data_IF_146918379154
#
_entry.id   IF_146918379154
#
_cell.length_a   1.000
_cell.length_b   1.000
_cell.length_c   1.000
_cell.angle_alpha   90.00
_cell.angle_beta   90.00
_cell.angle_gamma   90.00
#
_symmetry.space_group_name_H-M   'P 1'
#
loop_
_entity.id
_entity.type
_entity.pdbx_description
1 polymer ?
#
# COMPACT_ATOMS: atom_id res chain seq x y z
N UNK A 1 3.52 -8.87 27.96
CA UNK A 1 4.27 -8.29 27.16
C UNK A 1 3.88 -6.59 27.00
N UNK A 2 5.09 -5.38 27.46
CA UNK A 2 4.46 -4.13 27.30
C UNK A 2 3.88 -3.60 25.89
N UNK A 3 2.24 -3.48 26.01
CA UNK A 3 2.16 -2.94 24.59
C UNK A 3 2.03 -1.51 24.38
N UNK A 4 3.92 -1.93 23.53
CA UNK A 4 4.70 -0.48 23.12
C UNK A 4 3.86 0.60 22.33
N UNK A 5 3.75 2.04 22.43
CA UNK A 5 2.19 2.85 21.99
C UNK A 5 2.88 2.34 20.33
N UNK A 6 1.75 2.83 19.61
CA UNK A 6 2.18 3.57 18.32
C UNK A 6 2.23 5.37 17.91
N UNK A 7 3.15 5.99 17.63
CA UNK A 7 2.58 7.08 17.87
C UNK A 7 2.26 7.70 16.34
N UNK A 8 1.42 8.70 16.25
CA UNK A 8 1.40 9.49 14.68
C UNK A 8 1.70 11.26 14.60
N UNK A 9 3.22 11.02 14.20
CA UNK A 9 3.88 12.90 14.03
C UNK A 9 3.02 13.33 12.88
N UNK A 10 2.44 14.27 13.08
CA UNK A 10 1.23 14.80 12.40
C UNK A 10 2.01 16.39 12.19
N UNK A 11 2.32 16.79 11.11
CA UNK A 11 2.63 18.41 10.46
C UNK A 11 1.63 19.04 10.14
N UNK A 12 1.82 20.01 11.40
CA UNK A 12 0.65 21.09 10.74
C UNK A 12 0.54 21.85 9.14
N UNK A 13 1.26 22.65 8.92
CA UNK A 13 0.75 23.15 7.90
C UNK A 13 1.04 22.50 6.35
N UNK A 14 0.37 22.68 5.62
CA UNK A 14 0.53 21.56 4.24
C UNK A 14 -0.42 20.42 4.42
N UNK A 15 -0.04 19.75 5.67
CA UNK A 15 -0.86 18.81 6.42
C UNK A 15 -2.47 18.91 6.68
N UNK A 16 -2.63 19.61 7.88
CA UNK A 16 -3.65 19.73 8.61
C UNK A 16 -4.21 21.11 8.17
N UNK A 17 -3.75 21.75 7.88
CA UNK A 17 -4.46 23.22 7.19
C UNK A 17 -3.43 23.62 5.60
N UNK A 18 -3.95 23.93 4.83
CA UNK A 18 -3.24 24.44 3.64
C UNK A 18 -1.75 25.80 4.01
N UNK A 19 -0.66 25.60 3.55
CA UNK A 19 0.06 26.19 3.82
C UNK A 19 -0.18 27.71 2.71
N UNK A 20 0.59 28.50 3.41
CA UNK A 20 0.42 29.65 2.38
C UNK A 20 1.84 30.18 1.69
N UNK A 21 2.20 30.94 0.59
CA UNK A 21 3.16 31.47 -0.07
C UNK A 21 4.26 31.82 0.79
N UNK A 22 3.95 33.04 1.84
CA UNK A 22 4.90 33.22 2.98
C UNK A 22 5.31 32.04 3.89
N UNK A 23 4.41 31.26 3.80
CA UNK A 23 4.22 29.75 5.47
C UNK A 23 4.48 30.68 6.06
N UNK A 24 3.53 31.45 6.38
CA UNK A 24 3.03 31.86 7.72
C UNK A 24 1.73 31.79 7.93
N UNK A 25 1.37 31.14 8.97
CA UNK A 25 -0.62 31.34 9.32
C UNK A 25 -0.63 32.22 10.51
N UNK A 26 -0.65 33.52 10.31
CA UNK A 26 -0.66 34.46 11.56
C UNK A 26 -1.71 35.56 11.23
N UNK A 27 -2.87 34.90 10.98
CA UNK A 27 -3.97 35.15 10.57
C UNK A 27 -5.29 34.35 10.09
N UNK A 28 -6.79 34.50 10.67
CA UNK A 28 -8.03 34.03 10.44
C UNK A 28 -8.21 33.86 8.58
N UNK A 29 -7.02 34.80 8.12
CA UNK A 29 -8.04 35.16 6.58
C UNK A 29 -6.96 34.15 6.07
N UNK A 30 -5.45 33.72 6.36
CA UNK A 30 -4.78 32.93 6.01
C UNK A 30 -5.31 31.32 5.91
N UNK A 31 -6.31 31.40 7.05
CA UNK A 31 -6.49 30.07 7.92
C UNK A 31 -7.36 29.10 6.61
N UNK A 32 -7.06 28.11 6.07
CA UNK A 32 -7.60 26.92 5.48
C UNK A 32 -7.76 25.62 5.80
N UNK A 33 -8.62 24.92 6.24
CA UNK A 33 -8.37 23.47 6.27
C UNK A 33 -7.29 22.98 5.34
N UNK A 34 -6.72 21.85 5.15
CA UNK A 34 -6.53 20.63 4.39
C UNK A 34 -7.68 19.86 4.09
N UNK A 35 -7.89 19.81 2.93
CA UNK A 35 -9.06 18.85 2.55
C UNK A 35 -9.41 17.26 2.77
N UNK A 36 -10.41 16.78 3.74
CA UNK A 36 -10.62 15.75 4.51
C UNK A 36 -9.97 15.53 6.02
N UNK A 37 -8.48 16.27 6.07
CA UNK A 37 -8.17 16.16 7.23
C UNK A 37 -9.18 16.34 8.63
N UNK A 38 -10.47 17.31 9.12
CA UNK A 38 -11.34 17.07 9.81
C UNK A 38 -12.27 16.27 9.22
N UNK A 39 -12.14 15.46 8.65
CA UNK A 39 -12.46 14.25 8.49
C UNK A 39 -11.99 12.99 8.70
N UNK A 40 -11.18 12.90 8.63
CA UNK A 40 -10.26 11.77 8.41
C UNK A 40 -9.37 11.86 9.54
N UNK A 41 -8.98 12.81 9.99
CA UNK A 41 -8.03 12.37 11.33
C UNK A 41 -8.83 12.11 12.81
N UNK A 42 -9.99 12.51 12.56
CA UNK A 42 -11.26 12.30 13.48
C UNK A 42 -11.73 10.82 13.84
N UNK A 43 -11.76 9.86 12.54
CA UNK A 43 -11.68 8.88 12.37
C UNK A 43 -10.62 7.87 13.05
N UNK A 44 -9.14 8.21 12.59
CA UNK A 44 -7.82 7.74 13.42
C UNK A 44 -8.18 7.82 14.46
N UNK A 45 -8.12 9.31 15.36
CA UNK A 45 -7.92 9.30 16.83
C UNK A 45 -9.38 8.39 17.09
N UNK A 46 -10.40 8.28 16.62
CA UNK A 46 -11.48 6.90 17.68
C UNK A 46 -11.48 5.85 17.14
N UNK A 47 -10.86 5.49 15.77
CA UNK A 47 -10.52 4.20 15.99
C UNK A 47 -9.65 3.35 15.94
N UNK A 48 -8.56 4.05 16.01
CA UNK A 48 -6.97 3.65 15.82
C UNK A 48 -6.39 4.09 17.32
N UNK A 49 -4.97 2.44 17.24
CA UNK A 49 -4.61 3.05 18.65
C UNK A 49 -3.14 3.63 18.01
N UNK A 50 -3.37 5.47 17.80
CA UNK A 50 -1.74 6.05 18.16
C UNK A 50 -2.24 7.43 19.00
N UNK A 51 -0.83 7.45 19.45
CA UNK A 51 -0.77 8.64 20.47
C UNK A 51 -0.08 9.85 19.39
N UNK A 52 -1.12 11.07 19.47
CA UNK A 52 -0.93 12.03 18.50
C UNK A 52 -0.18 12.67 18.74
N UNK A 53 0.69 13.03 17.91
CA UNK A 53 1.87 14.26 18.26
C UNK A 53 2.07 14.83 16.80
N UNK A 54 1.40 16.69 17.39
CA UNK A 54 2.03 17.44 16.43
C UNK A 54 3.59 18.17 16.29
N UNK A 55 4.02 18.06 15.42
CA UNK A 55 5.53 18.43 14.93
C UNK A 55 5.59 19.40 13.98
N UNK A 56 5.85 20.57 14.19
CA UNK A 56 5.98 21.96 13.14
C UNK A 56 6.92 22.65 13.36
N UNK A 57 7.40 23.21 12.04
CA UNK A 57 8.96 24.15 11.99
C UNK A 57 8.26 25.54 11.79
N UNK A 58 8.28 26.43 12.62
CA UNK A 58 7.53 27.89 12.55
C UNK A 58 8.64 28.93 12.50
N UNK A 59 8.95 28.96 11.13
CA UNK A 59 10.05 30.44 11.06
C UNK A 59 10.43 31.61 11.97
N UNK A 60 10.90 31.58 12.21
CA UNK A 60 10.99 33.28 13.69
C UNK A 60 10.10 33.29 14.29
N UNK A 61 9.07 32.22 14.81
CA UNK A 61 8.15 32.14 15.95
C UNK A 61 8.89 32.92 17.01
N UNK A 62 7.96 34.20 17.65
CA UNK A 62 8.53 35.14 18.74
C UNK A 62 9.63 36.35 18.26
N UNK A 63 9.86 36.06 17.02
CA UNK A 63 10.33 37.43 16.58
C UNK A 63 9.65 38.68 15.44
N UNK A 64 10.28 39.71 15.34
CA UNK A 64 9.47 40.78 14.58
C UNK A 64 8.94 40.10 13.81
N UNK A 65 9.58 39.16 12.89
CA UNK A 65 8.95 38.82 11.46
C UNK A 65 7.95 37.73 11.96
N UNK A 66 7.67 36.87 12.90
CA UNK A 66 6.45 36.51 13.26
C UNK A 66 5.86 36.41 14.84
N UNK A 67 5.37 37.10 14.98
CA UNK A 67 5.19 37.70 16.57
C UNK A 67 4.18 36.61 16.93
N UNK A 68 4.38 36.17 18.41
CA UNK A 68 3.49 35.34 19.01
C UNK A 68 1.88 35.44 19.14
N UNK A 69 1.50 36.99 19.31
CA UNK A 69 0.33 37.37 19.33
C UNK A 69 -0.69 37.21 18.14
N UNK A 70 0.09 37.10 17.17
CA UNK A 70 -0.38 36.63 15.49
C UNK A 70 -0.64 35.25 15.36
N UNK A 71 0.57 34.29 15.73
CA UNK A 71 0.62 32.86 15.95
C UNK A 71 -0.20 32.42 16.73
N UNK A 72 -0.62 32.79 17.86
CA UNK A 72 -1.34 31.47 19.18
C UNK A 72 -3.05 31.55 18.91
N UNK A 73 -3.53 32.67 18.73
CA UNK A 73 -4.94 32.93 18.59
C UNK A 73 -5.30 31.84 16.91
N UNK A 74 -4.88 31.78 16.41
CA UNK A 74 -4.49 30.97 14.90
C UNK A 74 -4.78 29.27 15.29
N UNK A 75 -3.14 29.09 16.03
CA UNK A 75 -2.97 27.75 16.38
C UNK A 75 -3.72 27.39 16.92
N UNK A 76 -4.39 28.20 18.25
CA UNK A 76 -5.16 27.48 19.30
C UNK A 76 -6.58 27.39 18.87
N UNK A 77 -6.73 28.15 17.31
CA UNK A 77 -8.45 27.82 17.16
C UNK A 77 -8.15 26.55 16.22
N UNK A 78 -6.94 26.19 15.61
CA UNK A 78 -6.64 25.18 14.44
C UNK A 78 -7.15 23.72 16.27
N UNK A 79 -6.30 23.72 17.08
CA UNK A 79 -5.91 22.61 17.98
C UNK A 79 -7.60 22.90 18.67
N UNK A 80 -8.65 23.65 18.80
CA UNK A 80 -9.96 23.16 19.47
C UNK A 80 -10.73 23.14 18.28
N UNK A 81 -10.39 23.32 17.54
CA UNK A 81 -11.41 22.71 16.09
C UNK A 81 -11.07 21.38 15.99
N UNK A 82 -10.01 21.07 16.10
CA UNK A 82 -9.73 19.47 15.58
C UNK A 82 -10.14 18.68 17.24
N UNK A 83 -9.94 19.23 18.14
CA UNK A 83 -10.51 18.65 19.49
C UNK A 83 -12.19 18.37 19.65
N UNK A 84 -13.05 19.48 18.86
CA UNK A 84 -14.40 19.38 19.26
C UNK A 84 -14.43 18.55 17.75
N UNK A 85 -13.95 17.94 17.46
CA UNK A 85 -14.06 16.51 16.11
C UNK A 85 -13.65 15.37 16.96
N UNK A 86 -13.02 15.57 18.22
CA UNK A 86 -12.58 14.51 19.02
C UNK A 86 -10.89 13.89 18.82
N UNK A 87 -10.50 14.80 18.40
CA UNK A 87 -8.81 14.49 17.83
C UNK A 87 -7.65 15.78 19.24
N UNK A 88 -7.12 14.90 19.72
CA UNK A 88 -5.92 15.79 21.15
C UNK A 88 -4.87 14.82 20.60
N UNK A 89 -4.34 16.21 20.67
CA UNK A 89 -2.70 15.96 20.59
C UNK A 89 -2.25 15.39 21.72
N UNK A 90 -1.41 14.36 22.35
CA UNK A 90 -0.38 14.59 23.58
C UNK A 90 0.54 15.59 23.69
N UNK A 91 1.26 15.97 22.87
CA UNK A 91 2.26 16.68 22.42
C UNK A 91 2.31 18.21 21.23
N UNK A 92 2.43 19.21 21.44
CA UNK A 92 2.68 19.84 20.48
C UNK A 92 4.39 20.23 20.57
N UNK A 93 5.14 19.89 19.44
CA UNK A 93 6.55 19.94 19.22
C UNK A 93 6.52 21.12 18.03
N UNK A 94 6.79 22.41 18.64
CA UNK A 94 6.81 23.62 17.48
C UNK A 94 8.30 24.16 17.71
N UNK A 95 9.30 24.06 16.92
CA UNK A 95 10.72 24.70 16.28
C UNK A 95 10.24 25.84 16.15
N UNK A 96 11.03 26.56 16.47
CA UNK A 96 10.82 28.75 16.44
C UNK A 96 11.93 28.96 15.64
N UNK A 97 13.09 28.20 14.84
CA UNK A 97 14.34 28.50 14.00
C UNK A 97 14.02 29.03 12.72
N UNK A 98 14.88 29.72 12.50
CA UNK A 98 14.96 30.29 10.48
C UNK A 98 15.76 28.32 10.24
N UNK A 99 15.15 28.29 8.81
CA UNK A 99 15.78 26.93 8.30
C UNK A 99 17.40 27.37 8.11
N UNK A 100 17.89 28.87 8.02
CA UNK A 100 19.23 29.01 8.13
C UNK A 100 20.08 28.65 9.34
N UNK A 101 19.45 28.36 10.15
CA UNK A 101 20.34 28.18 11.42
C UNK A 101 20.45 26.68 11.91
N UNK A 102 19.80 25.92 10.92
CA UNK A 102 20.36 24.38 10.16
C UNK A 102 20.17 23.71 12.04
N UNK A 103 19.61 24.02 13.09
CA UNK A 103 19.26 23.55 14.38
C UNK A 103 18.58 22.13 14.77
N UNK A 104 19.08 21.38 15.44
CA UNK A 104 19.20 20.09 15.57
C UNK A 104 17.53 19.64 15.86
N UNK A 105 16.96 20.72 16.52
CA UNK A 105 15.45 21.18 17.13
C UNK A 105 14.84 21.00 15.77
N UNK A 106 15.12 21.46 15.11
CA UNK A 106 14.19 21.70 13.72
C UNK A 106 14.09 20.73 12.63
N UNK A 107 12.90 20.56 12.43
CA UNK A 107 12.77 19.21 11.11
C UNK A 107 13.40 19.34 10.04
N UNK A 108 14.49 18.54 9.06
CA UNK A 108 14.37 16.72 9.94
C UNK A 108 15.10 16.52 11.64
N UNK A 109 15.70 17.42 12.02
CA UNK A 109 16.37 16.64 13.13
C UNK A 109 15.13 16.91 14.58
N UNK A 110 15.50 15.44 15.28
CA UNK A 110 14.76 15.22 16.46
C UNK A 110 15.04 15.60 18.08
N UNK A 111 15.98 16.49 17.69
CA UNK A 111 16.45 16.79 19.17
C UNK A 111 15.57 17.31 19.94
N UNK A 112 14.18 17.85 19.35
CA UNK A 112 13.09 18.24 20.27
C UNK A 112 12.11 16.67 20.46
N UNK A 113 12.41 15.77 20.00
CA UNK A 113 11.52 14.30 19.83
C UNK A 113 12.12 13.57 20.74
N UNK A 114 13.31 13.09 21.25
CA UNK A 114 13.93 12.36 21.94
C UNK A 114 13.25 11.80 22.85
N UNK A 115 12.19 11.84 23.68
CA UNK A 115 11.51 11.31 24.48
C UNK A 115 10.43 10.16 23.56
N UNK A 116 10.83 9.68 22.43
CA UNK A 116 9.60 9.14 21.59
C UNK A 116 10.63 8.31 21.59
N UNK A 117 12.22 8.03 21.48
CA UNK A 117 13.24 7.34 21.06
C UNK A 117 13.11 5.93 21.98
N UNK A 118 12.45 6.12 23.30
CA UNK A 118 12.70 4.98 24.20
C UNK A 118 11.58 3.59 23.85
N UNK A 119 12.54 2.95 23.45
CA UNK A 119 12.29 1.67 22.68
C UNK A 119 11.24 0.44 23.57
N UNK A 120 11.43 1.15 24.76
CA UNK A 120 10.33 0.31 26.49
C UNK A 120 9.19 0.51 26.32
N UNK A 121 8.61 2.17 25.51
CA UNK A 121 7.83 3.18 25.77
C UNK A 121 6.77 2.85 24.15
N UNK A 122 7.82 3.33 23.56
CA UNK A 122 7.14 3.52 22.08
C UNK A 122 7.82 2.22 21.01
N UNK A 123 6.29 1.97 19.49
CA UNK A 123 6.89 1.31 18.55
C UNK A 123 7.51 2.14 17.36
N UNK A 124 8.18 2.60 17.23
CA UNK A 124 8.28 3.79 16.09
C UNK A 124 8.50 2.72 14.86
N UNK A 125 8.79 1.48 14.45
CA UNK A 125 8.93 1.04 13.52
C UNK A 125 7.36 0.60 12.63
N UNK A 126 6.49 0.86 13.81
CA UNK A 126 5.13 1.13 13.64
C UNK A 126 4.66 2.38 13.49
N UNK A 127 5.17 3.27 13.66
CA UNK A 127 4.76 4.58 13.84
C UNK A 127 5.22 5.13 12.89
N UNK A 128 4.31 6.57 12.21
CA UNK A 128 4.00 7.25 11.30
C UNK A 128 4.48 8.99 11.03
N UNK A 129 5.11 9.63 10.74
CA UNK A 129 4.86 11.23 10.50
C UNK A 129 4.47 11.43 8.97
N UNK A 130 3.44 11.97 8.76
CA UNK A 130 2.30 12.87 8.15
C UNK A 130 3.02 13.94 7.66
N UNK A 131 3.29 14.42 6.44
CA UNK A 131 3.26 15.72 6.00
C UNK A 131 4.24 15.64 4.11
N UNK A 132 4.00 17.05 4.09
CA UNK A 132 3.29 17.42 2.79
C UNK A 132 5.28 17.82 2.33
N UNK A 133 6.12 17.59 2.97
CA UNK A 133 7.81 18.31 2.55
C UNK A 133 8.37 17.19 2.98
N UNK A 134 9.81 17.16 2.19
CA UNK A 134 11.02 16.02 2.20
C UNK A 134 10.93 16.25 3.74
N UNK A 135 11.44 17.25 4.47
CA UNK A 135 11.97 17.72 5.87
C UNK A 135 10.96 16.84 6.78
N UNK A 136 9.54 16.29 6.26
CA UNK A 136 8.81 15.34 7.33
C UNK A 136 8.98 13.75 7.05
N UNK A 137 9.19 13.76 5.66
CA UNK A 137 10.05 12.27 5.17
C UNK A 137 11.29 11.90 5.83
N UNK A 138 12.46 12.72 5.85
CA UNK A 138 13.17 12.95 6.54
C UNK A 138 13.49 12.65 8.12
N UNK A 139 12.70 13.41 8.53
CA UNK A 139 12.25 13.06 10.06
C UNK A 139 11.43 11.98 10.33
N UNK A 140 10.75 11.31 9.90
CA UNK A 140 10.50 9.68 9.75
C UNK A 140 12.17 9.23 9.66
N UNK A 141 12.47 8.92 9.25
CA UNK A 141 13.83 8.75 8.89
C UNK A 141 14.61 8.53 10.12
N UNK A 142 15.12 10.03 10.55
CA UNK A 142 15.60 9.97 11.79
C UNK A 142 14.96 9.33 12.55
N UNK A 143 13.64 8.95 13.11
CA UNK A 143 13.04 8.57 13.99
C UNK A 143 12.83 6.84 14.38
N UNK A 144 13.75 5.83 13.05
CA UNK A 144 13.47 4.84 12.74
C UNK A 144 11.66 4.88 12.69
N UNK A 145 10.97 5.54 11.84
CA UNK A 145 9.64 5.13 11.39
C UNK A 145 9.43 5.63 10.22
N UNK A 146 8.22 5.56 9.76
CA UNK A 146 7.57 5.24 8.44
C UNK A 146 7.04 6.58 8.05
N UNK A 147 7.07 7.19 6.79
CA UNK A 147 6.47 8.48 6.28
C UNK A 147 5.37 8.13 5.55
N UNK A 148 4.08 8.86 5.71
CA UNK A 148 3.10 9.49 5.02
C UNK A 148 3.21 10.43 4.29
N UNK A 149 3.38 10.14 3.10
CA UNK A 149 3.84 11.83 2.15
C UNK A 149 2.54 12.60 1.80
N UNK A 150 2.06 13.53 2.17
CA UNK A 150 1.20 14.40 1.36
C UNK A 150 1.83 15.05 0.12
N UNK A 151 2.17 14.30 -0.79
CA UNK A 151 2.95 15.00 -1.87
C UNK A 151 1.73 16.06 -2.57
N UNK A 152 1.86 17.11 -2.02
CA UNK A 152 1.05 18.19 -3.03
C UNK A 152 1.68 18.48 -4.17
N UNK A 153 2.56 18.86 -4.23
CA UNK A 153 3.94 19.21 -5.42
C UNK A 153 3.92 20.42 -5.11
N UNK A 154 3.74 21.05 -4.09
CA UNK A 154 3.55 23.00 -3.80
C UNK A 154 5.50 22.72 -3.99
N UNK A 155 5.55 23.90 -4.78
CA UNK A 155 7.47 24.66 -4.42
C UNK A 155 7.83 25.29 -3.45
N UNK A 156 7.20 25.54 -2.81
CA UNK A 156 7.09 25.84 -1.54
C UNK A 156 8.52 24.88 -0.41
N UNK A 157 8.87 25.70 0.03
CA UNK A 157 10.12 25.07 0.87
C UNK A 157 11.68 24.46 0.00
N UNK A 158 10.92 24.24 -1.13
CA UNK A 158 11.90 23.49 -2.06
C UNK A 158 12.98 23.60 -2.51
N UNK A 159 13.87 25.06 -1.52
CA UNK A 159 14.93 25.73 -1.93
C UNK A 159 15.88 24.75 -0.70
N UNK A 160 15.49 23.27 -0.15
CA UNK A 160 15.90 23.38 1.46
C UNK A 160 16.84 21.73 1.25
N UNK A 161 16.70 21.54 -0.28
CA UNK A 161 17.07 20.20 -0.58
C UNK A 161 17.90 19.41 -1.74
N UNK A 162 18.76 18.61 -1.96
CA UNK A 162 19.51 18.13 -3.11
C UNK A 162 18.64 16.82 -3.64
N UNK A 163 19.24 16.30 -4.62
CA UNK A 163 18.88 15.20 -5.27
C UNK A 163 19.33 14.17 -4.80
N UNK A 164 20.05 14.16 -3.28
CA UNK A 164 20.91 12.87 -2.95
C UNK A 164 20.43 11.92 -1.79
N UNK A 165 19.58 12.30 -1.49
CA UNK A 165 18.72 11.49 -0.39
C UNK A 165 17.76 10.86 -1.13
N UNK A 166 18.02 9.21 -0.80
CA UNK A 166 17.23 8.00 -1.12
C UNK A 166 16.17 8.15 -0.11
N UNK A 167 15.20 8.79 -0.19
CA UNK A 167 13.65 9.06 0.39
C UNK A 167 12.38 7.78 0.40
N UNK A 168 13.16 7.14 -0.92
CA UNK A 168 11.75 6.22 -1.70
C UNK A 168 11.80 4.57 -0.30
N UNK A 169 12.35 4.59 0.12
CA UNK A 169 12.46 3.23 0.94
C UNK A 169 11.84 3.57 2.58
N UNK A 170 11.62 5.08 2.82
CA UNK A 170 11.27 5.59 4.15
C UNK A 170 10.02 5.54 4.10
N UNK A 171 8.94 6.01 2.60
CA UNK A 171 7.85 6.61 2.22
C UNK A 171 6.94 5.08 2.02
N UNK A 172 5.86 5.20 2.89
CA UNK A 172 4.57 4.31 3.15
C UNK A 172 3.51 4.20 2.52
N UNK A 173 3.36 5.45 2.67
CA UNK A 173 2.13 6.20 1.68
C UNK A 173 2.62 7.06 0.95
N UNK A 174 2.58 7.08 -0.31
CA UNK A 174 2.47 8.91 -1.58
C UNK A 174 1.36 9.06 -1.94
N UNK A 175 0.68 10.45 -1.18
CA UNK A 175 -0.87 10.61 -1.47
C UNK A 175 -1.20 11.66 -1.54
N UNK A 176 -2.38 12.79 -2.07
CA UNK A 176 -2.63 13.80 -0.87
C UNK A 176 -3.89 13.82 -0.53
N UNK A 177 -4.34 13.00 -0.53
CA UNK A 177 -5.76 12.46 0.15
C UNK A 177 -5.83 12.21 1.76
N UNK A 178 -6.09 12.52 1.90
CA UNK A 178 -7.06 11.99 3.62
C UNK A 178 -7.69 10.85 3.88
N UNK A 179 -8.43 10.56 3.25
CA UNK A 179 -9.20 9.68 3.17
C UNK A 179 -8.33 8.36 2.86
N UNK A 180 -7.36 8.21 1.69
CA UNK A 180 -6.28 7.43 1.63
C UNK A 180 -5.07 7.22 2.71
N UNK A 181 -4.84 8.14 3.35
CA UNK A 181 -4.33 8.43 4.83
C UNK A 181 -4.83 7.14 5.90
N UNK A 182 -5.99 7.70 6.22
CA UNK A 182 -7.08 6.55 6.93
C UNK A 182 -7.20 4.90 6.71
N UNK A 183 -7.70 5.20 5.65
CA UNK A 183 -7.62 3.80 4.57
C UNK A 183 -6.56 2.32 5.04
N UNK A 184 -5.23 3.59 4.44
CA UNK A 184 -3.82 2.91 4.87
C UNK A 184 -3.72 2.79 6.33
N UNK A 185 -3.67 3.46 7.17
CA UNK A 185 -3.46 3.34 8.53
C UNK A 185 -4.74 2.14 9.19
N UNK A 186 -5.52 2.22 8.88
CA UNK A 186 -6.68 1.16 9.20
C UNK A 186 -6.62 -0.16 8.67
N UNK A 187 -6.42 -0.24 7.55
CA UNK A 187 -6.40 -2.32 6.68
C UNK A 187 -4.72 -2.73 7.05
N UNK A 188 -3.79 -1.43 6.73
CA UNK A 188 -2.20 -1.85 7.14
C UNK A 188 -1.92 -2.44 5.43
N UNK A 189 -0.41 -2.87 5.41
CA UNK A 189 -0.19 -3.17 3.83
C UNK A 189 -0.38 -4.36 4.33
N UNK A 190 -0.56 -4.97 2.94
CA UNK A 190 -0.86 -6.79 2.47
C UNK A 190 0.51 -7.06 1.68
N UNK A 191 1.67 -7.53 2.32
CA UNK A 191 2.87 -7.75 1.90
C UNK A 191 3.30 -8.87 2.33
N UNK A 192 3.28 -9.97 1.34
CA UNK A 192 3.88 -11.44 2.06
C UNK A 192 5.05 -11.93 1.10
N UNK A 193 5.62 -12.77 1.61
CA UNK A 193 6.47 -13.74 1.06
C UNK A 193 6.76 -14.91 1.25
N UNK A 194 6.80 -15.95 0.37
CA UNK A 194 6.86 -17.22 0.58
C UNK A 194 7.75 -18.06 -0.69
N UNK A 195 8.53 -19.18 -0.28
CA UNK A 195 9.36 -19.54 -0.56
C UNK A 195 9.26 -20.85 -0.40
N UNK A 196 8.98 -21.92 -2.04
CA UNK A 196 8.65 -23.32 -1.67
C UNK A 196 9.69 -24.05 -2.95
N UNK A 197 11.02 -24.86 -2.09
CA UNK A 197 11.73 -25.74 -2.33
C UNK A 197 11.50 -26.65 -2.78
N UNK A 198 11.59 -27.70 -3.49
CA UNK A 198 11.45 -29.15 -3.68
C UNK A 198 12.77 -29.62 -4.24
N UNK A 199 13.23 -31.31 -4.92
CA UNK A 199 14.06 -31.68 -5.58
C UNK A 199 14.13 -30.77 -7.10
N UNK A 200 12.77 -30.38 -7.76
CA UNK A 200 12.92 -30.15 -9.06
C UNK A 200 13.10 -28.96 -8.96
N UNK A 201 12.28 -28.09 -7.78
CA UNK A 201 11.85 -26.45 -8.58
C UNK A 201 12.23 -25.97 -6.88
N UNK A 202 13.12 -24.56 -7.24
CA UNK A 202 12.78 -23.77 -5.92
C UNK A 202 12.78 -22.05 -6.38
N UNK A 203 11.17 -22.06 -6.17
CA UNK A 203 10.37 -21.07 -6.30
C UNK A 203 9.78 -19.88 -5.29
N UNK A 204 10.53 -18.84 -5.24
CA UNK A 204 10.22 -17.76 -4.43
C UNK A 204 9.36 -16.42 -5.12
N UNK A 205 8.66 -15.79 -4.10
CA UNK A 205 7.41 -15.04 -4.35
C UNK A 205 7.39 -14.32 -3.44
N UNK A 206 7.17 -12.94 -3.92
CA UNK A 206 6.94 -11.49 -3.05
C UNK A 206 6.02 -10.42 -3.73
N UNK A 207 4.63 -11.40 -2.99
CA UNK A 207 3.67 -9.92 -3.20
C UNK A 207 3.06 -8.47 -1.99
N UNK A 208 2.42 -7.68 -2.89
CA UNK A 208 1.66 -6.50 -2.17
C UNK A 208 0.25 -6.80 -2.95
N UNK A 209 -0.49 -7.28 -2.04
CA UNK A 209 -2.21 -6.72 -2.60
C UNK A 209 -2.56 -5.46 -2.84
N UNK A 210 -1.93 -4.72 -1.80
CA UNK A 210 -2.32 -3.08 -2.40
C UNK A 210 -1.15 -2.36 -3.37
N UNK A 211 -0.57 -2.88 -4.24
CA UNK A 211 0.43 -2.59 -5.05
C UNK A 211 -0.14 -1.34 -6.49
N UNK A 212 0.87 -0.90 -7.15
CA UNK A 212 0.39 -0.01 -8.23
C UNK A 212 0.48 -1.38 -9.28
N UNK A 213 0.89 -2.60 -9.82
CA UNK A 213 1.50 -3.28 -10.47
C UNK A 213 2.67 -2.94 -10.93
N UNK A 214 3.59 -3.39 -10.07
CA UNK A 214 4.82 -3.19 -10.42
C UNK A 214 4.97 -5.25 -10.76
N UNK A 215 5.89 -5.37 -11.30
CA UNK A 215 6.04 -6.86 -11.49
C UNK A 215 7.70 -7.06 -11.83
N UNK A 216 8.24 -8.16 -11.02
CA UNK A 216 9.87 -8.45 -11.27
C UNK A 216 9.45 -10.10 -11.36
N UNK A 217 9.66 -10.36 -12.94
CA UNK A 217 9.46 -11.92 -12.75
C UNK A 217 10.47 -12.48 -13.69
N UNK A 218 10.81 -13.56 -13.20
CA UNK A 218 11.99 -14.50 -13.94
C UNK A 218 11.73 -16.06 -13.29
N UNK A 219 10.80 -16.86 -14.40
CA UNK A 219 10.68 -18.61 -14.20
C UNK A 219 11.70 -18.82 -15.53
N UNK A 220 12.12 -18.28 -16.26
CA UNK A 220 13.09 -19.19 -17.46
C UNK A 220 12.10 -19.32 -18.47
N UNK A 221 10.95 -18.82 -18.61
CA UNK A 221 9.74 -19.47 -19.46
C UNK A 221 9.15 -17.87 -20.16
N UNK A 222 10.05 -16.82 -20.83
CA UNK A 222 9.16 -15.96 -21.10
C UNK A 222 8.01 -15.57 -21.51
N UNK A 223 7.77 -16.83 -22.25
CA UNK A 223 6.09 -16.14 -22.56
C UNK A 223 5.25 -16.24 -21.17
N UNK A 224 5.81 -17.25 -20.22
CA UNK A 224 5.36 -17.50 -18.91
C UNK A 224 4.98 -16.52 -18.10
N UNK A 225 6.70 -15.99 -17.75
CA UNK A 225 7.30 -14.28 -17.52
C UNK A 225 6.11 -12.80 -18.13
N UNK A 226 6.00 -12.78 -19.20
CA UNK A 226 4.88 -12.28 -19.73
C UNK A 226 3.15 -12.41 -18.84
N UNK A 227 3.08 -13.69 -18.97
CA UNK A 227 1.32 -13.85 -18.54
C UNK A 227 0.84 -13.50 -17.18
N UNK A 228 2.26 -13.64 -16.07
CA UNK A 228 2.28 -13.75 -14.96
C UNK A 228 2.56 -11.90 -14.77
N UNK A 229 3.13 -10.94 -15.76
CA UNK A 229 3.32 -9.86 -15.41
C UNK A 229 2.20 -9.18 -15.66
N UNK A 230 1.09 -10.06 -16.44
CA UNK A 230 -0.60 -9.43 -16.68
C UNK A 230 -1.17 -9.44 -15.35
N UNK A 231 -0.94 -10.57 -14.55
CA UNK A 231 -1.56 -10.45 -13.19
C UNK A 231 -1.20 -9.47 -12.27
N UNK A 232 -0.09 -8.71 -12.23
CA UNK A 232 0.99 -7.84 -11.58
C UNK A 232 0.11 -6.33 -11.77
N UNK A 233 -0.04 -6.01 -13.44
CA UNK A 233 -0.43 -5.12 -13.89
C UNK A 233 -1.57 -4.96 -13.87
N UNK A 234 -2.57 -5.89 -14.05
CA UNK A 234 -4.47 -5.96 -14.35
C UNK A 234 -4.91 -5.67 -12.85
N UNK A 235 -4.28 -6.66 -12.26
CA UNK A 235 -4.85 -6.92 -10.84
C UNK A 235 -4.56 -5.70 -9.59
N UNK A 236 -3.23 -4.47 -10.04
CA UNK A 236 -3.03 -4.06 -9.20
C UNK A 236 -2.15 -4.43 -7.95
N UNK A 237 -1.27 -5.45 -8.25
CA UNK A 237 -0.75 -6.06 -6.92
C UNK A 237 0.61 -5.74 -7.65
N UNK A 238 1.85 -5.84 -6.61
CA UNK A 238 3.46 -5.92 -6.99
C UNK A 238 3.23 -7.57 -6.71
N UNK A 239 4.12 -7.79 -7.75
CA UNK A 239 4.66 -9.27 -7.71
C UNK A 239 5.75 -9.65 -7.93
N UNK A 240 6.33 -10.09 -6.97
CA UNK A 240 8.21 -10.65 -7.59
C UNK A 240 7.72 -12.04 -7.72
N UNK A 241 8.52 -12.68 -8.60
CA UNK A 241 8.76 -14.36 -8.68
C UNK A 241 10.03 -14.92 -9.27
N UNK A 242 10.79 -15.31 -9.05
CA UNK A 242 12.03 -15.97 -9.52
C UNK A 242 11.61 -17.61 -9.01
N UNK A 243 11.57 -18.14 -10.24
CA UNK A 243 11.62 -19.65 -10.11
C UNK A 243 12.77 -19.89 -10.71
N UNK A 244 13.29 -21.50 -9.70
CA UNK A 244 14.18 -21.83 -10.43
C UNK A 244 14.39 -23.75 -11.00
N UNK A 245 13.90 -23.90 -11.73
CA UNK A 245 13.22 -25.30 -11.99
C UNK A 245 13.71 -26.17 -13.31
N UNK A 246 13.83 -27.10 -13.41
CA UNK A 246 14.21 -28.20 -14.18
C UNK A 246 14.09 -28.47 -15.17
N UNK A 247 14.00 -26.93 -16.35
CA UNK A 247 13.81 -26.87 -17.52
C UNK A 247 14.17 -27.64 -18.48
N UNK A 248 15.61 -28.39 -18.21
CA UNK A 248 16.15 -29.10 -18.92
C UNK A 248 15.46 -30.64 -19.08
N UNK A 249 14.43 -31.00 -18.60
CA UNK A 249 13.66 -32.04 -18.56
C UNK A 249 12.56 -31.63 -18.98
N UNK A 250 11.22 -30.60 -18.84
CA UNK A 250 10.56 -30.10 -19.62
C UNK A 250 9.78 -29.24 -18.83
N UNK A 251 9.01 -28.57 -19.31
CA UNK A 251 8.84 -26.90 -18.20
C UNK A 251 7.29 -27.32 -17.34
N UNK A 252 7.15 -28.61 -17.17
CA UNK A 252 5.73 -29.08 -16.33
C UNK A 252 5.84 -28.81 -15.27
N UNK A 253 7.28 -29.01 -14.31
CA UNK A 253 7.17 -28.74 -13.23
C UNK A 253 7.65 -27.61 -12.39
N UNK A 254 8.09 -26.52 -13.69
CA UNK A 254 8.28 -25.32 -13.14
C UNK A 254 7.02 -24.49 -13.40
N UNK A 255 6.06 -24.59 -14.16
CA UNK A 255 4.99 -24.01 -14.10
C UNK A 255 4.34 -24.28 -13.04
N UNK A 256 4.07 -25.87 -12.71
CA UNK A 256 3.01 -26.29 -11.71
C UNK A 256 3.23 -25.54 -10.40
N UNK A 257 4.53 -25.79 -10.04
CA UNK A 257 4.77 -25.39 -8.89
C UNK A 257 4.60 -23.77 -8.87
N UNK A 258 5.01 -23.15 -9.72
CA UNK A 258 4.80 -21.92 -10.03
C UNK A 258 3.38 -21.11 -9.54
N UNK A 259 2.95 -22.46 -10.07
CA UNK A 259 1.18 -22.34 -9.50
C UNK A 259 0.66 -22.13 -8.17
N UNK A 260 1.28 -23.63 -7.44
CA UNK A 260 1.22 -23.85 -6.05
C UNK A 260 1.51 -22.97 -5.23
N UNK A 261 2.88 -22.26 -5.64
CA UNK A 261 3.58 -21.57 -4.67
C UNK A 261 2.44 -20.07 -5.07
N UNK A 262 2.27 -19.58 -5.74
CA UNK A 262 1.30 -18.20 -6.05
C UNK A 262 -0.21 -18.93 -5.47
N UNK A 263 -0.78 -19.66 -5.46
CA UNK A 263 -2.14 -19.93 -4.68
C UNK A 263 -1.96 -19.89 -3.04
N UNK A 264 -0.41 -20.38 -2.84
CA UNK A 264 -0.20 -20.57 -1.61
C UNK A 264 0.07 -19.39 -0.83
N UNK A 265 0.88 -18.09 -1.63
CA UNK A 265 0.70 -16.98 -0.79
C UNK A 265 -0.43 -16.27 -0.85
N UNK A 266 -1.28 -16.15 -1.98
CA UNK A 266 -2.60 -15.60 -1.67
C UNK A 266 -2.98 -16.03 -0.95
N UNK A 267 -3.48 -17.50 -0.75
CA UNK A 267 -4.11 -17.99 0.53
C UNK A 267 -3.61 -17.40 1.77
N UNK A 268 -2.41 -17.17 2.08
CA UNK A 268 -1.60 -16.73 3.04
C UNK A 268 -2.12 -15.10 3.37
N UNK A 269 -2.04 -14.35 2.24
CA UNK A 269 -2.17 -12.96 2.26
C UNK A 269 -3.27 -12.65 2.66
N UNK A 270 -4.76 -13.44 1.91
CA UNK A 270 -6.04 -13.38 2.69
C UNK A 270 -6.12 -13.47 3.85
N UNK A 271 -5.46 -14.35 4.97
CA UNK A 271 -5.58 -14.05 6.12
C UNK A 271 -7.51 -14.80 6.60
N UNK A 272 -7.70 -13.86 7.34
CA UNK A 272 -9.31 -14.48 7.50
C UNK A 272 -10.61 -14.18 7.10
N UNK A 273 -10.08 -13.16 5.62
CA UNK A 273 -10.69 -12.96 4.95
C UNK A 273 -11.98 -11.98 4.79
N UNK A 274 -11.28 -11.60 6.10
CA UNK A 274 -12.57 -10.12 6.16
C UNK A 274 -11.99 -9.07 5.63
N UNK A 275 -13.58 -8.37 5.29
CA UNK A 275 -14.20 -7.24 4.07
C UNK A 275 -14.05 -7.23 3.03
N UNK A 276 -13.12 -8.44 2.43
CA UNK A 276 -13.24 -8.71 1.05
C UNK A 276 -14.65 -8.56 0.20
N UNK A 277 -14.31 -8.25 -0.94
CA UNK A 277 -15.42 -7.91 -2.40
C UNK A 277 -15.75 -9.27 -2.79
N UNK A 278 -15.35 -10.54 -2.35
CA UNK A 278 -15.35 -12.34 -2.51
C UNK A 278 -15.36 -12.62 -4.04
N UNK A 279 -16.03 -11.63 -5.08
CA UNK A 279 -16.14 -11.86 -6.05
C UNK A 279 -15.75 -11.58 -7.53
N UNK A 280 -15.49 -11.76 -8.82
CA UNK A 280 -15.44 -10.74 -9.79
C UNK A 280 -15.36 -11.22 -11.49
N UNK A 281 -15.38 -10.63 -12.21
CA UNK A 281 -15.97 -10.83 -13.25
C UNK A 281 -15.09 -10.41 -15.20
N UNK A 282 -15.19 -10.84 -16.24
CA UNK A 282 -15.06 -10.70 -17.41
C UNK A 282 -14.10 -9.33 -18.17
N UNK A 283 -13.47 -9.86 -19.30
CA UNK A 283 -13.01 -9.37 -20.15
C UNK A 283 -12.54 -9.41 -21.78
N UNK A 284 -13.34 -8.49 -22.58
CA UNK A 284 -12.87 -8.71 -24.17
C UNK A 284 -11.40 -8.00 -24.66
N UNK A 285 -10.87 -8.90 -25.89
CA UNK A 285 -9.86 -8.63 -26.05
C UNK A 285 -9.52 -9.21 -27.50
N UNK A 286 -9.73 -8.10 -28.44
CA UNK A 286 -9.34 -8.48 -30.31
C UNK A 286 -10.78 -9.26 -30.63
N UNK A 287 -9.85 -10.93 -30.96
CA UNK A 287 -10.98 -11.90 -31.38
C UNK A 287 -11.37 -12.75 -30.40
N UNK A 288 -11.20 -12.17 -28.75
CA UNK A 288 -11.38 -13.25 -27.42
C UNK A 288 -12.36 -12.54 -26.64
N UNK A 289 -13.25 -13.61 -26.19
CA UNK A 289 -13.48 -13.11 -24.91
C UNK A 289 -13.35 -14.36 -24.20
N UNK A 290 -13.12 -13.73 -22.84
CA UNK A 290 -12.58 -14.59 -21.55
C UNK A 290 -13.67 -14.40 -20.49
N UNK A 291 -13.62 -15.46 -19.53
CA UNK A 291 -14.69 -15.04 -18.27
C UNK A 291 -13.64 -15.93 -17.43
N UNK A 292 -13.10 -15.06 -16.28
CA UNK A 292 -12.74 -15.69 -14.88
C UNK A 292 -13.93 -15.56 -14.12
N UNK A 293 -14.48 -15.97 -13.16
CA UNK A 293 -14.95 -15.91 -11.69
C UNK A 293 -14.08 -16.42 -10.67
N UNK A 294 -14.29 -15.95 -9.68
CA UNK A 294 -12.70 -16.29 -8.70
C UNK A 294 -13.65 -16.24 -7.26
N UNK A 295 -13.88 -17.36 -6.42
CA UNK A 295 -14.45 -17.37 -5.15
C UNK A 295 -13.30 -17.79 -3.85
N UNK A 296 -12.74 -17.15 -3.34
CA UNK A 296 -12.47 -17.15 -1.87
C UNK A 296 -12.77 -18.23 -1.24
N UNK A 297 -13.54 -18.59 -1.19
CA UNK A 297 -14.68 -19.42 -0.36
C UNK A 297 -14.53 -20.58 0.40
N UNK A 298 -12.74 -20.67 -0.08
CA UNK A 298 -12.08 -22.12 1.20
C UNK A 298 -11.83 -23.42 0.61
N UNK A 299 -12.72 -23.55 -0.73
CA UNK A 299 -13.08 -24.83 -1.48
C UNK A 299 -12.28 -24.92 -2.49
N UNK A 300 -11.41 -25.82 -2.69
CA UNK A 300 -11.05 -25.75 -4.14
C UNK A 300 -11.85 -26.14 -5.47
N UNK A 301 -12.14 -25.59 -6.37
CA UNK A 301 -12.58 -26.65 -7.61
C UNK A 301 -11.95 -25.39 -9.07
N UNK A 302 -12.25 -26.22 -10.09
CA UNK A 302 -11.88 -25.59 -11.08
C UNK A 302 -13.36 -26.08 -11.92
N UNK A 303 -13.72 -25.22 -13.02
CA UNK A 303 -14.43 -25.08 -14.66
C UNK A 303 -13.29 -25.02 -15.18
N UNK A 304 -13.06 -25.19 -16.79
CA UNK A 304 -12.23 -25.01 -17.57
C UNK A 304 -13.04 -25.15 -18.75
N UNK A 305 -13.46 -23.81 -19.37
CA UNK A 305 -14.02 -24.09 -20.92
C UNK A 305 -12.89 -23.15 -21.75
N UNK A 306 -12.13 -23.70 -22.26
CA UNK A 306 -11.21 -22.88 -22.97
C UNK A 306 -10.01 -24.49 -23.80
N UNK A 307 -10.28 -23.95 -25.24
CA UNK A 307 -9.79 -24.74 -26.31
C UNK A 307 -8.63 -24.39 -26.87
N UNK A 308 -7.73 -25.03 -27.02
CA UNK A 308 -6.47 -24.45 -27.82
C UNK A 308 -5.93 -25.58 -28.48
N UNK A 309 -6.00 -25.11 -29.78
CA UNK A 309 -5.15 -25.86 -31.14
C UNK A 309 -3.71 -25.72 -31.38
N UNK A 310 -3.42 -24.92 -30.62
CA UNK A 310 -1.71 -25.07 -31.03
C UNK A 310 -1.47 -26.27 -30.12
N UNK A 311 0.10 -26.63 -29.94
CA UNK A 311 0.68 -27.26 -28.71
C UNK A 311 1.46 -26.86 -28.04
N UNK A 312 2.03 -25.46 -28.50
CA UNK A 312 2.61 -24.61 -27.77
C UNK A 312 2.43 -22.57 -28.06
N UNK A 313 2.59 -22.13 -27.59
CA UNK A 313 2.69 -20.49 -27.33
C UNK A 313 4.05 -20.40 -26.84
N UNK A 314 5.08 -19.61 -27.87
CA UNK A 314 6.25 -19.14 -26.85
C UNK A 314 7.00 -20.01 -26.82
N UNK A 315 7.71 -20.52 -25.71
CA UNK A 315 8.00 -21.49 -24.77
C UNK A 315 7.23 -22.15 -23.85
N UNK A 316 5.87 -22.13 -23.84
CA UNK A 316 5.09 -22.93 -22.84
C UNK A 316 3.63 -23.89 -23.92
N UNK A 317 3.71 -25.23 -23.45
CA UNK A 317 2.56 -25.64 -23.76
C UNK A 317 1.71 -25.38 -23.42
N UNK A 318 0.44 -25.83 -24.68
CA UNK A 318 -0.78 -25.09 -24.14
C UNK A 318 -1.47 -25.64 -22.85
N UNK A 319 -1.39 -27.49 -22.76
CA UNK A 319 -2.31 -28.21 -21.64
C UNK A 319 -1.39 -27.54 -20.41
N UNK A 320 -0.29 -26.48 -19.99
CA UNK A 320 0.39 -25.89 -18.87
C UNK A 320 -0.57 -24.81 -18.35
N UNK A 321 -1.16 -23.84 -19.23
CA UNK A 321 -2.23 -23.46 -19.38
C UNK A 321 -3.66 -23.78 -17.97
N UNK A 322 -4.26 -24.84 -18.03
CA UNK A 322 -4.61 -25.65 -17.03
C UNK A 322 -4.44 -25.82 -16.08
N UNK A 323 -3.22 -26.43 -16.24
CA UNK A 323 -2.49 -27.07 -14.76
C UNK A 323 -2.16 -25.61 -13.77
N UNK A 324 -1.76 -24.87 -14.39
CA UNK A 324 -1.04 -23.62 -13.72
C UNK A 324 -2.91 -23.41 -12.59
N UNK A 325 -3.55 -22.99 -13.80
CA UNK A 325 -5.01 -22.34 -13.02
C UNK A 325 -5.50 -23.58 -11.77
N UNK A 326 -5.21 -24.84 -12.59
CA UNK A 326 -5.84 -26.27 -11.29
C UNK A 326 -5.15 -25.84 -9.96
N UNK A 327 -3.75 -25.93 -10.04
CA UNK A 327 -2.75 -25.70 -9.30
C UNK A 327 -2.77 -24.27 -7.84
N UNK A 328 -3.14 -23.04 -8.72
CA UNK A 328 -3.34 -21.92 -8.41
C UNK A 328 -5.06 -22.30 -7.45
N UNK A 329 -5.95 -22.69 -8.17
CA UNK A 329 -6.95 -23.04 -7.46
C UNK A 329 -7.40 -23.71 -6.19
N UNK A 330 -6.53 -25.14 -6.28
CA UNK A 330 -6.30 -26.02 -4.88
C UNK A 330 -5.32 -25.25 -4.03
N UNK A 331 -4.61 -24.74 -4.31
CA UNK A 331 -3.13 -23.73 -3.08
C UNK A 331 -3.93 -23.08 -2.99
N UNK A 332 -4.87 -22.32 -3.33
CA UNK A 332 -5.54 -20.91 -2.87
C UNK A 332 -7.10 -21.73 -2.42
N UNK A 333 -7.59 -22.86 -2.23
CA UNK A 333 -8.69 -22.92 -1.93
C UNK A 333 -9.49 -22.41 -1.90
N UNK A 334 -9.57 -21.88 -3.95
CA UNK A 334 -10.64 -21.19 -4.47
C UNK A 334 -11.59 -21.88 -5.52
N UNK A 335 -12.98 -21.31 -5.42
CA UNK A 335 -13.73 -21.75 -6.84
C UNK A 335 -13.21 -21.05 -7.79
N UNK A 336 -12.81 -21.58 -9.21
CA UNK A 336 -12.53 -20.93 -10.17
C UNK A 336 -13.04 -21.25 -11.70
N UNK A 337 -13.47 -20.45 -12.10
CA UNK A 337 -14.52 -20.40 -13.27
C UNK A 337 -13.85 -19.87 -14.69
N UNK A 338 -13.44 -19.95 -15.63
CA UNK A 338 -12.54 -20.01 -16.46
C UNK A 338 -12.84 -20.24 -18.15
N UNK A 339 -13.57 -19.53 -19.14
CA UNK A 339 -14.10 -19.89 -20.51
C UNK A 339 -13.09 -18.62 -21.29
N UNK A 340 -12.70 -19.21 -22.31
CA UNK A 340 -12.50 -18.63 -23.40
C UNK A 340 -12.44 -18.79 -24.55
N UNK A 341 -13.70 -18.08 -25.55
CA UNK A 341 -13.90 -18.26 -26.93
C UNK A 341 -12.54 -17.39 -27.45
N UNK A 342 -12.36 -17.56 -28.96
CA UNK A 342 -11.48 -16.66 -29.84
C UNK A 342 -10.83 -17.97 -30.88
N UNK A 343 -9.96 -17.38 -31.97
CA UNK A 343 -9.16 -18.16 -32.91
C UNK A 343 -7.65 -17.98 -32.45
N UNK A 344 -7.05 -17.11 -32.01
CA UNK A 344 -5.78 -16.86 -31.49
C UNK A 344 -5.28 -17.89 -30.22
N UNK A 345 -4.94 -18.31 -30.40
CA UNK A 345 -4.48 -19.08 -28.71
C UNK A 345 -3.85 -18.02 -27.82
N UNK A 346 -2.93 -17.29 -28.11
CA UNK A 346 -1.89 -16.00 -27.44
C UNK A 346 -3.15 -14.65 -27.22
N UNK A 347 -3.86 -14.86 -27.70
CA UNK A 347 -5.33 -13.66 -27.25
C UNK A 347 -5.94 -14.51 -26.17
N UNK A 348 -6.25 -15.99 -26.77
CA UNK A 348 -7.27 -16.62 -25.51
C UNK A 348 -6.60 -16.75 -24.19
N UNK A 349 -4.98 -16.86 -24.27
CA UNK A 349 -4.48 -17.15 -22.94
C UNK A 349 -4.22 -15.82 -22.37
N UNK A 350 -3.86 -14.50 -22.74
CA UNK A 350 -3.67 -13.48 -22.65
C UNK A 350 -4.98 -12.87 -21.73
N UNK A 351 -5.81 -12.91 -22.33
CA UNK A 351 -6.99 -12.48 -21.88
C UNK A 351 -7.40 -13.03 -20.77
N UNK A 352 -7.48 -14.64 -20.48
CA UNK A 352 -7.55 -15.55 -19.59
C UNK A 352 -6.89 -14.66 -17.99
N UNK A 353 -5.82 -14.26 -18.17
CA UNK A 353 -5.04 -13.91 -17.29
C UNK A 353 -5.52 -12.57 -16.70
N UNK A 354 -5.53 -11.21 -18.04
CA UNK A 354 -6.02 -10.35 -17.72
C UNK A 354 -7.21 -10.08 -16.82
N UNK A 355 -8.54 -11.06 -17.46
CA UNK A 355 -9.41 -11.44 -16.43
C UNK A 355 -9.06 -11.86 -15.56
N UNK A 356 -8.33 -13.18 -15.60
CA UNK A 356 -7.68 -13.73 -13.92
C UNK A 356 -7.45 -12.71 -12.93
N UNK A 357 -6.50 -11.48 -13.59
CA UNK A 357 -5.86 -10.04 -12.65
C UNK A 357 -7.45 -9.76 -12.21
N UNK A 358 -8.20 -8.90 -12.81
CA UNK A 358 -9.04 -8.34 -12.93
C UNK A 358 -10.22 -9.05 -11.46
N UNK A 359 -10.35 -9.86 -11.87
CA UNK A 359 -11.35 -10.94 -10.97
C UNK A 359 -10.62 -10.85 -9.38
N UNK A 360 -9.39 -11.11 -9.58
CA UNK A 360 -8.21 -11.34 -7.96
C UNK A 360 -8.78 -9.60 -7.52
N UNK A 361 -8.31 -8.98 -8.64
CA UNK A 361 -8.42 -7.15 -7.92
C UNK A 361 -9.40 -7.29 -7.34
N UNK A 362 -10.94 -7.27 -7.62
CA UNK A 362 -12.14 -7.12 -7.29
C UNK A 362 -11.95 -7.77 -5.77
N UNK A 363 -12.13 -9.17 -6.12
CA UNK A 363 -12.70 -10.13 -5.10
C UNK A 363 -11.60 -10.07 -3.63
N UNK A 364 -9.74 -9.40 -4.01
CA UNK A 364 -9.67 -8.88 -2.81
C UNK A 364 -9.33 -7.69 -2.26
N UNK A 365 -10.11 -6.95 -3.00
CA UNK A 365 -10.69 -5.61 -2.50
C UNK A 365 -11.53 -5.68 -1.26
N UNK A 366 -10.73 -4.64 0.09
CA UNK A 366 -11.49 -4.68 1.61
C UNK A 366 -12.51 -3.58 1.62
N UNK A 367 -13.39 -3.49 2.51
CA UNK A 367 -14.40 -2.25 2.32
C UNK A 367 -14.10 -1.62 3.62
N UNK A 368 -13.46 -0.84 4.27
CA UNK A 368 -12.83 -0.08 5.58
C UNK A 368 -14.22 0.29 5.99
N UNK A 369 -15.44 0.20 5.36
CA UNK A 369 -16.59 0.45 6.65
C UNK A 369 -17.26 -0.73 6.60
N UNK A 370 -16.88 -2.30 5.97
CA UNK A 370 -17.62 -3.49 6.27
C UNK A 370 -16.43 -4.34 6.35
N UNK A 371 -15.68 -4.14 7.04
CA UNK A 371 -14.63 -5.42 8.06
C UNK A 371 -15.73 -6.22 8.35
N UNK A 372 -16.67 -6.64 7.98
CA UNK A 372 -17.31 -8.12 8.48
C UNK A 372 -17.02 -9.51 7.61
N UNK A 373 -16.46 -10.72 8.23
CA UNK A 373 -16.67 -11.80 7.30
C UNK A 373 -17.64 -12.00 6.04
N UNK A 374 -17.77 -11.99 5.27
CA UNK A 374 -18.55 -12.65 3.85
C UNK A 374 -18.95 -13.56 3.57
N UNK A 375 -19.71 -14.25 5.11
CA UNK A 375 -20.31 -15.71 5.15
C UNK A 375 -21.26 -15.43 6.04
N UNK A 376 -22.29 -16.28 5.47
CA UNK A 376 -23.63 -16.65 6.25
C UNK A 376 -23.55 -17.71 7.49
N UNK A 377 -22.42 -18.39 7.29
CA UNK A 377 -21.53 -19.84 7.94
C UNK A 377 -20.52 -18.99 8.90
N UNK A 378 -20.92 -17.90 9.44
CA UNK A 378 -19.38 -17.60 10.04
C UNK A 378 -18.19 -17.68 9.79
N UNK A 379 -17.76 -18.93 8.72
CA UNK A 379 -16.65 -19.52 8.56
C UNK A 379 -16.01 -19.33 7.06
N UNK A 380 -14.92 -19.72 6.97
CA UNK A 380 -14.67 -19.19 5.20
C UNK A 380 -12.80 -20.29 5.31
#
# INVERSE_FOLDING_TARGET
MSNLQKILFVDRDGTLINETPDEQIDSFAKLSFYPGALTYLPKIAKELDFELVMVTNQDGLGTSVYPEDTFWPVHNFILQTFEGEGVTFANQIIDRTFARDNAPTRKPGTALLTQYLDENKYDLKNSFTIGDRKNDVLLAKNLDAKAIWLNNNSNLGGSEFSDADHIDDVIALETTDWQKVYEFLKLGQRVFEHRRATKETDIHIKINLDGKGDAKISTGLHFFDHMLDQIARHGSIDLEITAKGDLHIDEHHTIEDTGIALGEIFASALGNKMGIERYGFCLPMDDCLAQAAIDFGGRNWIVWEADFKREKVGDVPTEMFYHFFKSFSDASKSNLNIKAEGQNEHHKIEAIFKAFAKAIKMAVKRDVDKMVLPSTKGLL
#
